data_IF_362056118383
#
_entry.id   IF_362056118383
#
_cell.length_a   1.000
_cell.length_b   1.000
_cell.length_c   1.000
_cell.angle_alpha   90.00
_cell.angle_beta   90.00
_cell.angle_gamma   90.00
#
_symmetry.space_group_name_H-M   'P 1'
#
loop_
_entity.id
_entity.type
_entity.pdbx_description
1 polymer ?
#
# COMPACT_ATOMS: atom_id res chain seq x y z
N UNK A 1 6.74 -17.55 -62.98
CA UNK A 1 7.93 -18.35 -62.10
C UNK A 1 8.10 -17.45 -61.25
N UNK A 2 6.89 -17.77 -59.68
CA UNK A 2 7.28 -18.59 -58.27
C UNK A 2 8.60 -17.69 -57.66
N UNK A 3 8.21 -17.13 -56.17
CA UNK A 3 7.44 -17.69 -54.87
C UNK A 3 7.79 -16.96 -53.98
N UNK A 4 7.03 -16.24 -53.39
CA UNK A 4 6.86 -16.87 -51.47
C UNK A 4 7.75 -16.60 -50.78
N UNK A 5 8.19 -15.78 -49.60
CA UNK A 5 7.68 -15.52 -48.22
C UNK A 5 8.52 -16.24 -47.36
N UNK A 6 8.31 -15.50 -46.06
CA UNK A 6 9.21 -15.96 -44.99
C UNK A 6 10.53 -15.31 -44.32
N UNK A 7 11.04 -14.83 -43.48
CA UNK A 7 10.55 -14.72 -42.44
C UNK A 7 10.93 -13.96 -41.46
N UNK A 8 10.32 -13.59 -40.46
CA UNK A 8 10.92 -12.76 -38.96
C UNK A 8 11.62 -13.95 -38.41
N UNK A 9 13.16 -13.20 -37.56
CA UNK A 9 13.80 -13.76 -36.82
C UNK A 9 15.02 -12.99 -36.45
N UNK A 10 14.75 -11.83 -35.34
CA UNK A 10 15.84 -11.58 -34.57
C UNK A 10 16.07 -12.09 -33.42
N UNK A 11 16.48 -12.63 -33.61
CA UNK A 11 16.85 -13.53 -32.12
C UNK A 11 18.01 -13.23 -31.75
N UNK A 12 18.53 -12.74 -30.64
CA UNK A 12 19.86 -12.00 -30.22
C UNK A 12 20.20 -13.11 -29.58
N UNK A 13 21.58 -13.85 -30.39
CA UNK A 13 21.96 -14.77 -29.43
C UNK A 13 23.62 -13.47 -29.35
N UNK A 14 23.67 -13.70 -27.76
CA UNK A 14 25.35 -13.03 -27.55
C UNK A 14 25.53 -14.18 -26.36
N UNK A 15 26.13 -15.08 -26.74
CA UNK A 15 26.85 -16.62 -26.12
C UNK A 15 28.17 -16.18 -25.68
N UNK A 16 28.21 -15.45 -24.61
CA UNK A 16 29.58 -15.43 -23.75
C UNK A 16 29.28 -16.56 -22.60
N UNK A 17 30.19 -17.57 -22.83
CA UNK A 17 30.29 -18.50 -21.59
C UNK A 17 31.79 -18.09 -20.96
N UNK A 18 31.62 -17.66 -19.92
CA UNK A 18 32.92 -18.38 -19.06
C UNK A 18 33.12 -17.49 -17.34
N UNK A 19 32.85 -18.99 -16.55
CA UNK A 19 33.06 -19.10 -15.34
C UNK A 19 32.96 -18.26 -14.23
N UNK A 20 32.23 -18.27 -13.26
CA UNK A 20 32.31 -18.42 -11.50
C UNK A 20 33.25 -17.27 -11.02
N UNK A 21 33.16 -15.66 -10.59
CA UNK A 21 33.05 -15.06 -9.39
C UNK A 21 31.58 -14.40 -9.64
N UNK A 22 31.87 -14.45 -7.58
CA UNK A 22 30.44 -14.11 -7.03
C UNK A 22 29.40 -13.12 -7.39
N UNK A 23 28.00 -13.42 -7.89
CA UNK A 23 26.92 -13.02 -8.24
C UNK A 23 27.21 -12.07 -6.26
N UNK A 24 26.90 -11.22 -6.12
CA UNK A 24 26.37 -9.79 -5.74
C UNK A 24 25.45 -9.74 -6.65
N UNK A 25 24.26 -9.66 -6.33
CA UNK A 25 23.03 -9.82 -6.76
C UNK A 25 23.29 -7.91 -6.99
N UNK A 26 23.04 -7.18 -7.75
CA UNK A 26 22.96 -5.34 -8.07
C UNK A 26 21.85 -5.19 -6.92
N UNK A 27 22.35 -4.08 -6.39
CA UNK A 27 21.28 -3.66 -5.55
C UNK A 27 19.63 -3.26 -6.63
N UNK A 28 18.91 -3.64 -5.51
CA UNK A 28 17.53 -4.30 -6.24
C UNK A 28 16.97 -3.36 -7.30
N UNK A 29 16.20 -3.99 -8.23
CA UNK A 29 15.57 -3.38 -9.84
C UNK A 29 15.00 -1.99 -9.12
N UNK A 30 14.62 -1.09 -10.13
CA UNK A 30 13.58 -0.08 -9.56
C UNK A 30 12.51 -0.41 -8.89
N UNK A 31 11.95 -0.97 -9.12
CA UNK A 31 10.76 -1.39 -8.90
C UNK A 31 11.06 -2.76 -7.57
N UNK A 32 11.65 -2.97 -7.55
CA UNK A 32 12.07 -3.60 -6.16
C UNK A 32 11.90 -2.53 -4.94
N UNK A 33 12.94 -1.62 -5.17
CA UNK A 33 12.90 -0.68 -4.42
C UNK A 33 11.83 0.32 -3.98
N UNK A 34 10.82 0.51 -5.24
CA UNK A 34 9.45 1.25 -5.22
C UNK A 34 8.53 0.26 -3.72
N UNK A 35 8.88 -1.28 -4.32
CA UNK A 35 7.82 -1.80 -3.81
C UNK A 35 8.91 -1.74 -2.07
N UNK A 36 9.65 -2.18 -1.51
CA UNK A 36 10.64 -1.48 -0.44
C UNK A 36 9.72 -0.33 -0.03
N UNK A 37 9.38 0.51 -0.87
CA UNK A 37 9.31 1.49 -0.18
C UNK A 37 7.70 1.73 0.76
N UNK A 38 6.84 0.82 -0.63
CA UNK A 38 5.32 0.62 -0.03
C UNK A 38 5.45 -0.05 1.09
N UNK A 39 6.34 -1.07 1.32
CA UNK A 39 6.35 -1.81 2.48
C UNK A 39 6.27 -1.48 3.66
N UNK A 40 7.40 -0.31 3.73
CA UNK A 40 7.64 0.67 4.59
C UNK A 40 6.84 1.42 4.85
N UNK A 41 6.08 2.24 4.05
CA UNK A 41 5.04 3.03 4.27
C UNK A 41 3.86 2.48 5.04
N UNK A 42 3.50 1.59 4.53
CA UNK A 42 2.37 0.50 4.58
C UNK A 42 3.00 -0.51 6.49
N UNK A 43 3.50 -0.07 6.72
CA UNK A 43 3.79 -1.05 7.76
C UNK A 43 4.20 0.32 8.81
N UNK A 44 4.55 1.19 8.68
CA UNK A 44 4.44 2.72 9.67
C UNK A 44 2.66 2.66 9.87
N UNK A 45 2.50 3.16 8.81
CA UNK A 45 0.99 3.39 9.04
C UNK A 45 0.01 2.17 9.98
N UNK A 46 0.66 0.41 9.42
CA UNK A 46 0.36 0.08 10.48
C UNK A 46 0.55 0.44 11.72
N UNK A 47 2.03 0.72 12.05
CA UNK A 47 2.17 0.86 13.61
C UNK A 47 1.56 2.03 14.03
N UNK A 48 1.14 3.28 13.44
CA UNK A 48 0.34 4.28 13.54
C UNK A 48 -1.00 4.02 14.54
N UNK A 49 -1.43 3.17 13.60
CA UNK A 49 -3.03 2.51 14.16
C UNK A 49 -2.78 2.89 16.06
N UNK A 50 -1.45 1.76 16.72
CA UNK A 50 -1.50 1.29 17.78
C UNK A 50 -1.31 3.02 18.78
N UNK A 51 -1.08 3.70 18.13
CA UNK A 51 -0.71 5.06 18.61
C UNK A 51 -1.98 6.05 18.88
N UNK A 52 -2.66 5.69 17.36
CA UNK A 52 -3.78 6.36 17.57
C UNK A 52 -5.15 5.28 18.47
N UNK A 53 -5.35 3.95 19.00
CA UNK A 53 -5.79 3.88 20.11
C UNK A 53 -5.19 3.93 21.49
N UNK A 54 -4.50 4.73 21.33
CA UNK A 54 -3.52 4.82 23.04
C UNK A 54 -3.11 6.37 23.04
N UNK A 55 -3.85 7.54 21.79
CA UNK A 55 -3.89 8.88 22.39
C UNK A 55 -4.85 9.28 21.35
N UNK A 56 -5.44 10.97 22.29
CA UNK A 56 -6.36 11.74 21.32
C UNK A 56 -5.42 12.20 20.51
N UNK A 57 -6.64 12.61 19.59
CA UNK A 57 -6.48 13.70 18.24
C UNK A 57 -5.39 14.77 19.21
N UNK A 58 -4.17 15.00 18.43
CA UNK A 58 -3.39 16.54 19.15
C UNK A 58 -2.05 15.91 20.08
N UNK A 59 -1.90 14.50 20.41
CA UNK A 59 -0.74 14.25 21.37
C UNK A 59 0.39 14.12 20.34
N UNK A 60 1.85 14.54 21.24
CA UNK A 60 2.61 14.40 20.28
C UNK A 60 3.49 13.41 19.35
N UNK A 61 3.05 11.79 20.44
CA UNK A 61 3.29 10.56 19.72
C UNK A 61 2.25 10.25 18.54
N UNK A 62 1.08 10.73 18.37
CA UNK A 62 0.21 10.47 17.32
C UNK A 62 0.65 11.50 16.28
N UNK A 63 0.72 12.48 16.59
CA UNK A 63 1.67 13.70 15.44
C UNK A 63 3.14 13.07 15.08
N UNK A 64 3.82 12.93 15.88
CA UNK A 64 5.10 12.22 15.01
C UNK A 64 5.14 10.92 14.21
N UNK A 65 4.19 9.93 14.76
CA UNK A 65 3.86 8.24 13.79
C UNK A 65 3.02 9.10 12.59
N UNK A 66 2.17 10.16 12.48
CA UNK A 66 1.55 10.64 11.33
C UNK A 66 2.82 11.70 10.38
N UNK A 67 3.39 12.41 10.89
CA UNK A 67 4.43 12.96 10.33
C UNK A 67 5.33 11.78 9.20
N UNK A 68 5.42 10.78 10.34
CA UNK A 68 6.25 10.08 9.65
C UNK A 68 6.31 9.17 8.05
N UNK A 69 4.96 8.36 8.90
CA UNK A 69 3.73 8.21 7.58
C UNK A 69 3.80 9.04 6.71
N UNK A 70 3.11 10.50 6.63
CA UNK A 70 3.68 11.06 5.51
C UNK A 70 4.59 11.20 4.89
N UNK A 71 5.65 11.44 5.48
CA UNK A 71 7.13 11.81 4.73
C UNK A 71 7.65 9.95 4.34
N UNK A 72 7.32 8.89 4.20
CA UNK A 72 7.39 7.47 3.95
C UNK A 72 6.43 7.63 2.39
N UNK A 73 5.33 8.17 2.80
CA UNK A 73 4.27 8.31 1.92
C UNK A 73 4.57 8.97 0.55
N UNK A 74 5.37 10.02 0.70
CA UNK A 74 5.83 11.19 -0.28
C UNK A 74 6.85 10.62 -0.99
N UNK A 75 7.78 9.53 -0.15
CA UNK A 75 9.04 8.81 -1.28
C UNK A 75 8.72 7.92 -2.05
N UNK A 76 7.07 7.81 -2.23
CA UNK A 76 6.47 6.60 -3.04
C UNK A 76 5.97 7.73 -4.35
N UNK A 77 6.81 6.91 -5.42
CA UNK A 77 6.63 8.07 -6.98
C UNK A 77 4.93 7.14 -7.26
N UNK A 78 3.99 8.54 -6.71
CA UNK A 78 2.26 7.98 -6.80
C UNK A 78 2.31 7.84 -8.09
N UNK A 79 1.41 6.94 -9.09
CA UNK A 79 0.29 7.47 -10.00
C UNK A 79 -1.15 8.44 -9.52
N UNK A 80 -1.08 8.77 -10.41
CA UNK A 80 -2.44 9.97 -10.88
C UNK A 80 -3.44 9.38 -9.98
N UNK A 81 -3.85 8.19 -9.84
CA UNK A 81 -5.31 7.10 -9.49
C UNK A 81 -4.51 7.11 -7.69
N UNK A 82 -3.47 7.18 -7.20
CA UNK A 82 -3.05 6.87 -6.56
C UNK A 82 -2.59 5.44 -5.71
N UNK A 83 -1.79 5.18 -4.58
CA UNK A 83 -1.21 3.83 -4.40
C UNK A 83 -2.70 2.49 -4.08
N UNK A 84 -3.08 1.91 -4.44
CA UNK A 84 -3.64 0.74 -3.75
C UNK A 84 -2.93 -0.47 -3.31
N UNK A 85 -3.51 -0.56 -2.07
CA UNK A 85 -2.98 -1.87 -1.57
C UNK A 85 -4.76 -2.64 -1.63
N UNK A 86 -4.78 -3.89 -2.00
CA UNK A 86 -5.81 -5.01 -2.23
C UNK A 86 -5.85 -5.21 -0.49
N UNK A 87 -6.55 -5.50 -0.15
CA UNK A 87 -7.36 -6.22 1.54
C UNK A 87 -7.57 -7.62 0.93
N UNK A 88 -7.19 -8.79 1.61
CA UNK A 88 -7.71 -9.82 1.33
C UNK A 88 -7.43 -10.70 3.03
N UNK A 89 -8.65 -12.05 2.99
CA UNK A 89 -8.88 -12.52 4.26
C UNK A 89 -7.14 -12.98 5.26
N UNK A 90 -5.96 -12.69 4.13
CA UNK A 90 -5.10 -13.29 4.35
C UNK A 90 -3.60 -12.64 4.01
N UNK A 91 -3.77 -11.60 3.59
CA UNK A 91 -2.54 -10.83 2.99
C UNK A 91 -3.16 -9.45 2.68
N UNK A 92 -1.67 -8.76 2.39
CA UNK A 92 -1.96 -7.39 1.99
C UNK A 92 -1.22 -7.17 0.53
N UNK A 93 -1.82 -6.69 -0.38
CA UNK A 93 -0.86 -6.76 -1.52
C UNK A 93 -1.23 -5.73 -2.09
N UNK A 94 -0.41 -5.10 -3.04
CA UNK A 94 -0.20 -4.24 -4.25
C UNK A 94 0.73 -4.22 -5.03
N UNK A 95 -0.21 -4.54 -6.02
CA UNK A 95 -0.73 -4.92 -7.85
C UNK A 95 -0.19 -6.59 -7.89
N UNK A 96 -1.10 -6.92 -6.95
CA UNK A 96 -1.18 -8.92 -7.03
C UNK A 96 0.29 -9.25 -6.56
N UNK A 97 1.17 -8.29 -5.60
CA UNK A 97 2.39 -8.53 -5.36
C UNK A 97 2.13 -8.76 -3.59
N UNK A 98 2.24 -9.35 -2.65
CA UNK A 98 1.79 -9.57 -1.33
C UNK A 98 2.94 -8.36 -0.64
N UNK A 99 2.26 -7.63 0.42
CA UNK A 99 3.19 -7.20 1.11
C UNK A 99 3.84 -8.05 2.30
N UNK A 100 5.25 -8.24 2.14
CA UNK A 100 5.57 -9.10 3.26
C UNK A 100 5.24 -9.00 4.89
N UNK A 101 4.22 -9.65 5.48
CA UNK A 101 3.58 -9.80 6.60
C UNK A 101 4.81 -10.75 7.52
N UNK A 102 5.32 -11.46 6.99
CA UNK A 102 6.35 -12.24 7.46
C UNK A 102 7.47 -11.99 8.35
N UNK A 103 6.87 -12.56 9.92
CA UNK A 103 7.46 -11.48 11.28
C UNK A 103 7.26 -10.12 11.25
N UNK A 104 6.11 -9.28 10.42
CA UNK A 104 6.08 -8.06 10.77
C UNK A 104 4.51 -7.89 11.42
N UNK A 105 4.11 -8.50 12.81
CA UNK A 105 2.85 -8.24 13.35
C UNK A 105 1.98 -6.83 13.19
N UNK A 106 2.62 -6.09 12.96
CA UNK A 106 1.58 -4.77 12.74
C UNK A 106 1.15 -4.73 11.41
N UNK A 107 1.33 -5.19 10.24
CA UNK A 107 0.96 -5.31 9.25
C UNK A 107 -0.31 -6.44 9.14
N UNK A 108 0.33 -7.71 9.71
CA UNK A 108 -0.92 -8.83 10.08
C UNK A 108 -2.06 -7.87 10.46
N UNK A 109 -2.06 -7.49 11.51
CA UNK A 109 -3.03 -6.72 12.61
C UNK A 109 -3.53 -5.38 11.82
N UNK A 110 -2.53 -4.51 11.03
CA UNK A 110 -3.28 -3.53 10.04
C UNK A 110 -4.73 -4.61 8.77
N UNK A 111 -4.13 -5.93 8.31
CA UNK A 111 -4.58 -6.54 7.34
C UNK A 111 -5.88 -7.04 7.77
N UNK A 112 -6.21 -7.16 9.21
CA UNK A 112 -7.16 -7.49 9.94
C UNK A 112 -7.95 -6.68 10.18
N UNK A 113 -8.00 -5.83 10.79
CA UNK A 113 -8.48 -4.51 10.89
C UNK A 113 -8.95 -3.83 9.76
N UNK A 114 -8.57 -4.17 8.51
CA UNK A 114 -9.16 -3.76 7.45
C UNK A 114 -10.04 -4.90 6.86
N UNK A 115 -9.75 -5.70 7.15
CA UNK A 115 -10.78 -7.31 6.42
C UNK A 115 -12.05 -7.40 7.31
N UNK A 116 -11.65 -6.97 9.07
CA UNK A 116 -13.19 -7.13 9.67
C UNK A 116 -14.05 -6.00 9.47
N UNK A 117 -13.29 -4.96 8.56
CA UNK A 117 -14.56 -3.57 8.21
C UNK A 117 -14.83 -3.85 6.78
N UNK A 118 -14.69 -5.03 6.43
CA UNK A 118 -14.58 -5.28 4.72
C UNK A 118 -14.46 -4.12 3.67
N UNK A 119 -13.11 -3.79 4.06
CA UNK A 119 -12.25 -3.03 2.92
C UNK A 119 -12.15 -4.30 2.09
N UNK A 120 -12.10 -4.12 0.74
CA UNK A 120 -11.39 -5.09 -0.35
C UNK A 120 -9.95 -4.21 -0.67
N UNK A 121 -10.20 -2.50 -0.77
CA UNK A 121 -9.38 -2.12 -0.96
C UNK A 121 -9.39 -0.63 -0.32
N UNK A 122 -7.99 -0.30 0.39
CA UNK A 122 -7.75 1.11 0.56
C UNK A 122 -6.63 1.60 -0.55
N UNK A 123 -7.21 2.99 -0.93
CA UNK A 123 -6.04 4.07 -1.97
C UNK A 123 -5.53 5.10 -1.29
N UNK A 124 -4.08 5.70 -1.47
CA UNK A 124 -4.30 6.58 -1.15
C UNK A 124 -3.74 7.38 -2.06
N UNK A 125 -4.10 8.57 -2.01
CA UNK A 125 -3.67 9.75 -2.80
C UNK A 125 -2.42 10.45 -2.79
N UNK A 126 -1.75 10.98 -3.51
CA UNK A 126 -0.55 11.97 -3.28
C UNK A 126 -1.25 13.43 -2.46
N UNK A 127 -0.09 13.81 -1.76
CA UNK A 127 -0.18 15.17 -0.37
C UNK A 127 -1.34 14.40 0.49
N UNK A 128 -1.06 13.10 0.89
CA UNK A 128 -1.92 13.35 2.21
C UNK A 128 -1.72 14.03 3.45
N UNK A 129 -2.89 14.49 3.70
CA UNK A 129 -2.96 15.82 5.00
C UNK A 129 -2.75 14.72 6.84
N UNK A 130 -2.22 15.59 7.32
CA UNK A 130 -1.80 14.92 8.76
C UNK A 130 -3.15 14.68 9.19
N UNK A 131 -4.17 15.99 9.16
CA UNK A 131 -5.55 15.14 9.98
C UNK A 131 -5.84 14.67 9.22
N UNK A 132 -6.03 13.83 8.00
CA UNK A 132 -6.85 13.10 7.61
C UNK A 132 -5.87 11.83 7.46
N UNK A 133 -4.80 11.66 7.98
CA UNK A 133 -4.16 10.64 8.39
C UNK A 133 -4.93 10.37 9.86
N UNK A 134 -4.94 10.96 10.54
CA UNK A 134 -5.54 11.01 11.99
C UNK A 134 -6.81 10.56 11.93
N UNK A 135 -7.45 10.62 11.00
CA UNK A 135 -8.42 10.28 11.02
C UNK A 135 -8.99 9.17 10.35
N UNK A 136 -8.27 8.97 9.14
CA UNK A 136 -8.26 7.41 9.22
C UNK A 136 -7.49 6.51 9.76
N UNK A 137 -6.74 6.68 11.13
CA UNK A 137 -6.25 5.91 11.64
C UNK A 137 -7.24 5.63 12.88
N UNK A 138 -8.08 6.30 13.02
CA UNK A 138 -9.15 6.62 14.60
C UNK A 138 -10.48 5.63 13.98
N UNK A 139 -10.65 6.03 12.88
CA UNK A 139 -11.78 5.47 11.84
C UNK A 139 -11.63 3.51 11.85
N UNK A 140 -10.44 3.16 11.53
CA UNK A 140 -9.90 1.79 11.79
C UNK A 140 -9.51 0.97 13.06
N UNK A 141 -9.51 1.89 13.99
CA UNK A 141 -9.55 1.32 15.00
C UNK A 141 -10.86 1.95 16.16
N UNK A 142 -11.62 2.17 15.55
CA UNK A 142 -13.32 2.22 15.97
C UNK A 142 -13.60 0.60 16.31
N UNK A 143 -14.88 0.41 17.01
CA UNK A 143 -15.79 -0.60 17.07
C UNK A 143 -15.85 -1.51 15.74
N UNK A 144 -16.02 -2.07 15.51
CA UNK A 144 -16.21 -2.94 14.04
C UNK A 144 -17.26 -2.82 13.60
N UNK A 145 -18.52 -3.29 14.73
CA UNK A 145 -20.36 -2.88 14.00
C UNK A 145 -20.32 -1.43 14.03
N UNK A 146 -19.81 -0.35 15.15
CA UNK A 146 -20.17 1.00 14.48
C UNK A 146 -19.65 1.24 13.32
N UNK A 147 -18.56 1.29 13.19
CA UNK A 147 -18.13 1.23 11.18
C UNK A 147 -19.08 0.59 10.22
N UNK A 148 -19.25 -0.67 10.63
CA UNK A 148 -20.19 -1.12 9.33
C UNK A 148 -21.82 -0.66 9.47
N UNK A 149 -22.56 -0.63 10.45
CA UNK A 149 -23.66 0.20 10.51
C UNK A 149 -23.78 1.63 10.00
N UNK A 150 -22.33 2.46 9.87
CA UNK A 150 -22.20 3.73 9.58
C UNK A 150 -22.33 3.36 7.76
N UNK A 151 -22.41 2.34 7.22
CA UNK A 151 -21.81 1.81 6.02
C UNK A 151 -20.20 1.56 5.60
N UNK A 152 -19.52 0.94 6.29
CA UNK A 152 -18.61 0.79 6.17
C UNK A 152 -17.25 1.37 6.25
N UNK A 153 -16.21 1.66 5.49
CA UNK A 153 -15.17 3.06 5.27
C UNK A 153 -15.14 3.37 4.29
N UNK A 154 -16.15 3.28 3.30
CA UNK A 154 -16.20 4.01 2.18
C UNK A 154 -17.18 5.00 2.78
N UNK A 155 -18.10 4.91 3.89
CA UNK A 155 -18.86 5.58 4.11
C UNK A 155 -18.37 6.78 4.97
N UNK A 156 -17.79 6.04 6.34
CA UNK A 156 -17.16 6.08 7.69
C UNK A 156 -16.22 7.67 7.25
N UNK A 157 -14.93 7.27 5.49
CA UNK A 157 -13.57 8.14 5.51
C UNK A 157 -14.59 9.21 5.30
N UNK A 158 -15.27 9.62 4.35
CA UNK A 158 -15.99 11.11 4.26
C UNK A 158 -16.73 11.67 4.75
N UNK A 159 -17.57 10.87 5.99
CA UNK A 159 -18.14 11.63 7.58
C UNK A 159 -16.91 12.47 8.33
N UNK A 160 -15.79 11.66 8.22
CA UNK A 160 -14.26 12.37 8.98
C UNK A 160 -13.78 13.54 8.08
N UNK A 161 -14.27 13.54 6.60
CA UNK A 161 -13.69 14.65 6.11
C UNK A 161 -12.43 14.22 5.15
N UNK A 162 -12.03 13.11 5.65
CA UNK A 162 -10.88 11.96 4.88
C UNK A 162 -11.39 11.82 3.18
N UNK A 163 -10.65 12.93 2.46
CA UNK A 163 -10.31 12.74 1.03
C UNK A 163 -9.71 12.44 0.16
N UNK A 164 -8.34 11.99 0.51
CA UNK A 164 -7.10 11.38 0.29
C UNK A 164 -6.97 10.02 0.20
N UNK A 165 -7.66 9.57 1.25
CA UNK A 165 -7.49 8.15 1.64
C UNK A 165 -8.67 7.39 1.25
N UNK A 166 -8.97 6.66 0.16
CA UNK A 166 -10.41 6.14 0.09
C UNK A 166 -10.27 4.81 0.03
N UNK A 167 -11.40 4.04 0.82
CA UNK A 167 -12.02 2.22 0.77
C UNK A 167 -13.05 2.34 -0.21
N UNK A 168 -12.56 1.03 -1.01
CA UNK A 168 -13.23 0.68 -1.50
C UNK A 168 -13.95 1.58 -3.20
N UNK A 169 -13.15 2.00 -3.31
CA UNK A 169 -14.03 3.38 -4.19
C UNK A 169 -13.70 2.11 -5.61
N UNK A 170 -14.75 1.66 -6.16
CA UNK A 170 -14.75 1.00 -7.77
C UNK A 170 -14.94 2.53 -8.62
N UNK A 171 -13.91 3.15 -9.53
CA UNK A 171 -14.47 4.00 -10.51
C UNK A 171 -15.36 3.31 -11.15
N UNK A 172 -16.69 3.88 -10.96
CA UNK A 172 -17.78 3.50 -11.94
C UNK A 172 -17.50 4.53 -13.73
N UNK A 173 -16.77 3.84 -14.28
CA UNK A 173 -16.54 3.94 -16.00
C UNK A 173 -18.42 4.84 -16.32
#
# INVERSE_FOLDING_TARGET
MFGAHDGYLLLYVNKTLFSNDGMIEPPGTPSDMVLQRIVQAVTELAKGMKSASFYPAGHPALLQAVTKIILLFGEIPLPPEGLSIDVSKNALTCRDVPLPAAGNKALADLNRELYLRRAARIIFLPNLQPAEVVSFLKVITRDVDQVLDEGGLERALPNEKVTRIWANRVDYE
#
